data_IF_329077322679
#
_entry.id   IF_329077322679
#
_cell.length_a   1.000
_cell.length_b   1.000
_cell.length_c   1.000
_cell.angle_alpha   90.00
_cell.angle_beta   90.00
_cell.angle_gamma   90.00
#
_symmetry.space_group_name_H-M   'P 1'
#
loop_
_entity.id
_entity.type
_entity.pdbx_description
1 polymer ?
#
# COMPACT_ATOMS: atom_id res chain seq x y z
N UNK A 1 -24.95 -1.79 19.12
CA UNK A 1 -25.81 -0.82 18.31
C UNK A 1 -24.61 -0.76 16.89
N UNK A 2 -25.03 -0.71 15.61
CA UNK A 2 -24.23 -0.27 14.65
C UNK A 2 -24.17 1.33 14.84
N UNK A 3 -22.96 1.73 14.94
CA UNK A 3 -22.25 3.21 14.88
C UNK A 3 -22.43 3.76 13.49
N UNK A 4 -22.88 5.17 13.66
CA UNK A 4 -22.87 5.96 12.51
C UNK A 4 -21.82 6.11 11.78
N UNK A 5 -21.07 5.78 10.94
CA UNK A 5 -20.20 6.53 9.68
C UNK A 5 -20.13 7.62 9.66
N UNK A 6 -19.10 8.77 10.62
CA UNK A 6 -18.60 10.19 10.31
C UNK A 6 -17.90 10.12 8.85
N UNK A 7 -16.67 9.39 8.69
CA UNK A 7 -16.13 9.50 7.47
C UNK A 7 -15.18 8.24 7.28
N UNK A 8 -14.46 8.46 6.15
CA UNK A 8 -13.11 7.52 5.91
C UNK A 8 -12.15 8.03 5.84
N UNK A 9 -10.51 8.16 6.15
CA UNK A 9 -9.16 8.43 5.97
C UNK A 9 -8.48 7.10 5.77
N UNK A 10 -8.01 7.87 4.01
CA UNK A 10 -6.81 6.60 3.82
C UNK A 10 -5.61 7.42 3.93
N UNK A 11 -4.45 6.56 3.96
CA UNK A 11 -3.04 6.75 4.46
C UNK A 11 -2.41 5.88 4.12
N UNK A 12 -1.34 6.54 3.95
CA UNK A 12 0.23 5.29 3.61
C UNK A 12 1.04 5.84 4.84
N UNK A 13 1.41 4.62 5.80
CA UNK A 13 1.86 4.46 6.95
C UNK A 13 3.05 3.45 7.04
N UNK A 14 4.37 3.78 7.25
CA UNK A 14 5.68 3.00 7.43
C UNK A 14 5.08 1.84 8.30
N UNK A 15 5.57 0.80 7.79
CA UNK A 15 4.98 -0.33 8.86
C UNK A 15 6.19 -0.24 10.08
N UNK A 16 5.29 -0.67 11.27
CA UNK A 16 6.00 -0.61 12.29
C UNK A 16 6.58 0.98 13.18
N UNK A 17 6.41 1.74 12.18
CA UNK A 17 6.62 3.46 12.24
C UNK A 17 5.78 4.55 12.42
N UNK A 18 4.62 4.18 12.52
CA UNK A 18 3.78 5.10 12.61
C UNK A 18 3.72 5.99 14.05
N UNK A 19 3.77 7.45 13.83
CA UNK A 19 3.70 8.25 14.60
C UNK A 19 3.23 9.17 14.45
N UNK A 20 3.14 10.16 15.29
CA UNK A 20 2.06 11.29 15.66
C UNK A 20 2.31 12.70 14.52
N UNK A 21 3.30 12.52 13.73
CA UNK A 21 4.16 13.33 13.24
C UNK A 21 2.97 13.11 11.66
N UNK A 22 3.04 14.07 10.53
CA UNK A 22 2.54 14.41 9.73
C UNK A 22 3.13 12.84 8.46
N UNK A 23 2.23 12.54 7.70
CA UNK A 23 0.73 12.65 7.16
C UNK A 23 -0.29 11.93 8.51
N UNK A 24 0.19 11.20 9.68
CA UNK A 24 -0.45 11.26 10.57
C UNK A 24 -1.48 12.48 11.22
N UNK A 25 -0.98 12.88 11.47
CA UNK A 25 -1.29 13.76 12.45
C UNK A 25 -2.35 14.59 12.47
N UNK A 26 -2.02 15.22 11.41
CA UNK A 26 -3.33 16.33 10.89
C UNK A 26 -4.81 15.67 10.10
N UNK A 27 -3.95 14.47 9.71
CA UNK A 27 -5.55 13.30 8.77
C UNK A 27 -5.80 13.09 10.00
N UNK A 28 -5.68 12.43 11.02
CA UNK A 28 -6.50 11.99 12.10
C UNK A 28 -7.12 13.07 13.03
N UNK A 29 -6.25 14.19 13.52
CA UNK A 29 -6.51 15.22 14.15
C UNK A 29 -8.08 15.83 13.38
N UNK A 30 -7.98 16.16 12.50
CA UNK A 30 -9.17 16.88 11.40
C UNK A 30 -10.96 15.73 11.69
N UNK A 31 -10.40 14.51 12.20
CA UNK A 31 -11.82 14.33 12.44
C UNK A 31 -11.67 13.74 14.19
N UNK A 32 -10.96 14.51 15.00
CA UNK A 32 -10.82 14.08 16.08
C UNK A 32 -10.62 12.75 16.64
N UNK A 33 -9.54 11.66 16.03
CA UNK A 33 -9.40 10.32 16.04
C UNK A 33 -8.48 10.35 17.42
N UNK A 34 -8.19 9.64 18.16
CA UNK A 34 -6.77 9.31 18.75
C UNK A 34 -5.81 8.74 18.17
N UNK A 35 -4.78 9.72 18.29
CA UNK A 35 -3.69 9.63 17.45
C UNK A 35 -2.83 8.63 18.08
N UNK A 36 -2.45 8.45 19.08
CA UNK A 36 -1.48 7.10 19.51
C UNK A 36 -2.39 6.08 19.47
N UNK A 37 -3.69 5.86 20.04
CA UNK A 37 -4.35 4.76 19.53
C UNK A 37 -3.96 4.34 18.64
N UNK A 38 -4.55 4.52 17.76
CA UNK A 38 -4.04 4.44 16.43
C UNK A 38 -2.68 3.68 15.73
N UNK A 39 -1.95 4.42 16.03
CA UNK A 39 -0.48 4.50 16.27
C UNK A 39 0.24 3.24 17.30
N UNK A 40 -0.28 2.86 17.82
CA UNK A 40 -0.24 1.63 19.02
C UNK A 40 -0.22 0.16 18.23
N UNK A 41 -2.01 0.50 17.91
CA UNK A 41 -2.72 -0.42 17.10
C UNK A 41 -1.79 -1.17 15.98
N UNK A 42 -1.97 -0.21 14.90
CA UNK A 42 -1.18 0.11 13.40
C UNK A 42 0.04 -0.64 13.97
N UNK A 43 1.13 -0.02 14.64
CA UNK A 43 2.24 -1.00 14.85
C UNK A 43 2.48 -2.08 15.56
N UNK A 44 1.40 -2.53 16.55
CA UNK A 44 1.75 -3.59 16.96
C UNK A 44 0.35 -4.64 15.71
N UNK A 45 0.30 -4.10 14.80
CA UNK A 45 -0.61 -5.19 13.66
C UNK A 45 0.67 -5.22 12.45
N UNK A 46 1.47 -4.45 12.87
CA UNK A 46 2.38 -4.66 11.22
C UNK A 46 4.09 -5.32 11.89
N UNK A 47 4.05 -5.42 13.37
CA UNK A 47 5.68 -6.24 13.56
C UNK A 47 6.28 -6.71 12.73
N UNK A 48 4.82 -7.89 12.41
CA UNK A 48 5.14 -8.88 11.75
C UNK A 48 5.90 -8.88 9.63
N UNK A 49 5.72 -7.68 9.91
CA UNK A 49 5.70 -7.03 8.32
C UNK A 49 7.24 -6.16 8.18
N UNK A 50 7.65 -6.41 6.95
CA UNK A 50 9.14 -5.49 6.84
C UNK A 50 9.01 -3.83 7.34
N UNK A 51 9.80 -3.64 8.19
CA UNK A 51 9.83 -2.15 8.86
C UNK A 51 9.89 -1.15 7.93
N UNK A 52 9.59 -0.07 7.57
CA UNK A 52 9.42 1.47 6.71
C UNK A 52 9.13 0.71 5.67
N UNK A 53 8.03 -0.05 5.33
CA UNK A 53 7.57 -0.37 3.71
C UNK A 53 6.01 0.29 4.16
N UNK A 54 6.07 0.93 3.16
CA UNK A 54 4.38 1.73 3.25
C UNK A 54 2.88 0.24 2.78
N UNK A 55 2.12 0.94 3.44
CA UNK A 55 1.04 -0.12 4.41
C UNK A 55 0.26 0.96 3.93
N UNK A 56 -0.91 0.98 2.95
CA UNK A 56 -2.11 1.63 2.30
C UNK A 56 -2.91 1.59 4.15
N UNK A 57 -3.73 2.41 4.87
CA UNK A 57 -5.07 1.80 5.60
C UNK A 57 -5.81 2.65 5.18
N UNK A 58 -6.97 2.30 5.47
CA UNK A 58 -8.32 3.06 5.40
C UNK A 58 -8.85 2.89 6.80
N UNK A 59 -9.01 4.01 7.33
CA UNK A 59 -9.75 3.98 8.80
C UNK A 59 -11.33 4.58 8.66
N UNK A 60 -11.79 4.01 9.06
CA UNK A 60 -13.66 4.57 9.36
C UNK A 60 -13.19 5.24 10.91
N UNK A 61 -14.48 6.39 10.38
CA UNK A 61 -14.25 7.17 11.87
C UNK A 61 -15.73 7.14 12.29
N UNK A 62 -15.94 6.96 13.42
CA UNK A 62 -17.99 6.79 13.90
C UNK A 62 -17.76 8.45 14.51
N UNK A 63 -19.30 8.37 14.26
CA UNK A 63 -20.16 9.84 14.91
C UNK A 63 -19.35 9.91 16.74
N UNK A 64 -18.81 8.47 17.51
CA UNK A 64 -18.57 8.92 18.93
C UNK A 64 -17.10 8.74 18.85
N UNK A 65 -16.82 9.41 17.59
CA UNK A 65 -14.73 9.69 17.53
C UNK A 65 -13.85 7.92 17.45
N UNK A 66 -14.75 6.87 17.83
CA UNK A 66 -14.40 5.46 17.59
C UNK A 66 -13.72 5.60 15.96
N UNK A 67 -12.73 4.60 16.20
CA UNK A 67 -12.24 4.45 14.47
C UNK A 67 -11.93 2.83 14.49
N UNK A 68 -12.15 2.44 13.31
CA UNK A 68 -11.64 0.91 12.63
C UNK A 68 -10.46 1.12 11.61
N UNK A 69 -9.69 0.09 11.35
CA UNK A 69 -8.88 0.22 10.31
C UNK A 69 -8.48 -0.89 9.72
N UNK A 70 -8.49 -0.60 8.17
CA UNK A 70 -7.92 -2.50 7.37
C UNK A 70 -6.75 -1.66 6.98
N UNK A 71 -5.82 -2.39 6.58
CA UNK A 71 -4.52 -2.48 6.29
C UNK A 71 -5.00 -3.37 5.09
N UNK A 72 -4.26 -2.83 3.74
CA UNK A 72 -4.02 -3.30 2.62
C UNK A 72 -2.76 -3.78 2.37
N UNK A 73 -2.51 -4.56 1.31
CA UNK A 73 -0.73 -4.91 0.88
C UNK A 73 -0.53 -3.58 0.41
N UNK A 74 0.96 -3.93 0.65
CA UNK A 74 1.69 -2.15 0.25
C UNK A 74 1.25 -1.95 -1.76
N UNK A 75 1.97 -1.03 -1.94
CA UNK A 75 1.60 -0.12 -3.10
C UNK A 75 2.07 -1.43 -4.40
N UNK A 76 1.37 -1.37 -5.25
CA UNK A 76 2.29 -2.22 -6.71
C UNK A 76 3.31 -1.35 -6.73
N UNK A 77 3.69 -0.48 -7.19
CA UNK A 77 4.83 0.57 -7.26
C UNK A 77 5.85 0.16 -6.82
N UNK A 78 5.93 0.03 -5.22
CA UNK A 78 6.49 -0.06 -4.27
C UNK A 78 7.39 -1.55 -4.09
N UNK A 79 6.82 -2.70 -4.67
CA UNK A 79 6.64 -4.10 -4.81
C UNK A 79 8.02 -3.95 -6.17
N UNK A 80 7.26 -3.48 -6.96
CA UNK A 80 7.87 -3.39 -8.17
C UNK A 80 9.31 -2.71 -8.66
N UNK A 81 9.66 -1.92 -7.26
CA UNK A 81 10.99 -1.28 -7.55
C UNK A 81 11.78 -2.08 -6.68
N UNK A 82 10.96 -2.97 -5.47
CA UNK A 82 12.40 -3.60 -4.98
C UNK A 82 12.39 -4.89 -5.63
N UNK A 83 11.54 -6.07 -6.15
CA UNK A 83 11.66 -6.49 -7.15
C UNK A 83 12.72 -6.09 -8.59
N UNK A 84 12.57 -4.91 -8.79
CA UNK A 84 13.28 -4.90 -10.07
C UNK A 84 14.89 -4.59 -9.54
N UNK A 85 14.85 -3.77 -7.95
CA UNK A 85 16.18 -3.11 -7.14
C UNK A 85 16.74 -1.71 -7.87
N UNK A 86 15.52 -1.11 -7.90
CA UNK A 86 15.64 0.41 -7.99
C UNK A 86 14.67 1.49 -7.55
N UNK A 87 15.00 2.77 -6.95
CA UNK A 87 14.60 3.46 -5.70
C UNK A 87 13.73 3.91 -6.66
N UNK A 88 13.82 4.78 -7.89
CA UNK A 88 12.77 5.93 -8.52
C UNK A 88 12.26 5.06 -10.01
N UNK A 89 11.55 5.16 -10.07
CA UNK A 89 10.92 4.99 -11.56
C UNK A 89 11.18 6.10 -12.55
N UNK A 90 11.10 5.39 -13.94
CA UNK A 90 11.19 6.23 -15.15
C UNK A 90 10.75 7.59 -15.41
N UNK A 91 11.30 8.82 -15.39
CA UNK A 91 10.74 10.30 -15.79
C UNK A 91 9.40 10.08 -17.23
N UNK A 92 10.11 9.48 -17.80
CA UNK A 92 9.91 9.38 -19.48
C UNK A 92 9.27 7.61 -19.65
N UNK A 93 8.72 7.10 -19.18
CA UNK A 93 8.63 5.22 -19.10
C UNK A 93 8.40 4.79 -20.05
N UNK A 94 8.02 5.19 -21.39
CA UNK A 94 7.65 4.76 -22.76
C UNK A 94 9.01 5.30 -23.56
N UNK A 95 9.60 5.90 -23.18
CA UNK A 95 11.12 5.89 -23.86
C UNK A 95 12.58 5.25 -23.03
N UNK A 96 12.81 6.04 -21.83
CA UNK A 96 13.78 5.03 -20.68
C UNK A 96 13.38 4.58 -19.71
N UNK A 97 13.71 2.92 -20.33
CA UNK A 97 13.59 1.92 -18.98
C UNK A 97 14.41 2.08 -18.23
N UNK A 98 14.34 1.93 -16.94
CA UNK A 98 15.22 2.14 -15.72
C UNK A 98 15.47 0.74 -14.83
N UNK A 99 14.81 -0.58 -15.56
CA UNK A 99 14.69 -2.15 -15.21
C UNK A 99 14.16 -3.12 -15.71
N UNK A 100 13.98 -4.30 -15.24
CA UNK A 100 13.25 -4.92 -15.97
C UNK A 100 12.82 -6.35 -15.29
N UNK A 101 11.85 -6.79 -15.13
CA UNK A 101 11.14 -8.10 -14.65
C UNK A 101 10.72 -9.22 -15.07
N UNK A 102 11.02 -9.75 -14.70
CA UNK A 102 10.84 -11.56 -15.44
C UNK A 102 9.34 -12.12 -14.95
N UNK A 103 8.07 -13.14 -15.79
CA UNK A 103 7.25 -13.67 -15.25
C UNK A 103 7.28 -13.49 -13.74
N UNK A 104 8.55 -14.55 -13.61
CA UNK A 104 8.67 -15.06 -11.76
C UNK A 104 7.99 -13.74 -10.85
N UNK A 105 8.83 -12.92 -10.89
CA UNK A 105 8.76 -11.59 -10.43
C UNK A 105 7.62 -11.44 -10.37
N UNK A 106 6.78 -10.95 -11.21
CA UNK A 106 5.63 -10.47 -11.30
C UNK A 106 4.41 -11.49 -10.63
N UNK A 107 4.54 -12.85 -10.73
CA UNK A 107 3.93 -14.03 -10.37
C UNK A 107 3.95 -13.75 -8.75
N UNK A 108 5.00 -13.46 -8.53
CA UNK A 108 5.45 -13.61 -6.70
C UNK A 108 4.78 -12.24 -6.27
N UNK A 109 4.63 -11.13 -6.92
CA UNK A 109 3.86 -9.39 -6.70
C UNK A 109 2.55 -9.80 -6.75
N UNK A 110 1.98 -10.48 -7.82
CA UNK A 110 0.29 -10.44 -8.03
C UNK A 110 0.17 -12.06 -6.86
N UNK A 111 0.49 -12.82 -5.92
CA UNK A 111 0.40 -13.58 -5.28
C UNK A 111 0.55 -12.71 -3.50
N UNK A 112 0.99 -11.75 -3.72
CA UNK A 112 1.20 -10.91 -2.15
C UNK A 112 0.08 -9.97 -2.31
N UNK A 113 -0.14 -9.55 -3.30
CA UNK A 113 -1.28 -8.77 -3.43
C UNK A 113 -2.38 -9.44 -3.77
N UNK A 114 -2.68 -10.60 -3.54
CA UNK A 114 -4.04 -11.14 -4.05
C UNK A 114 -5.12 -10.90 -3.23
N UNK A 115 -4.83 -10.31 -2.26
CA UNK A 115 -6.28 -9.91 -1.35
C UNK A 115 -6.83 -8.61 -2.32
N UNK A 116 -6.13 -8.12 -2.69
CA UNK A 116 -6.20 -6.29 -3.12
C UNK A 116 -6.33 -6.35 -4.53
N UNK A 117 -5.86 -7.45 -5.21
CA UNK A 117 -6.40 -7.72 -6.26
C UNK A 117 -7.66 -8.20 -7.31
N UNK A 118 -7.98 -8.12 -8.29
CA UNK A 118 -9.33 -8.78 -8.78
C UNK A 118 -8.44 -9.17 -10.22
N UNK A 119 -9.35 -10.37 -10.57
CA UNK A 119 -8.79 -11.17 -11.77
C UNK A 119 -9.21 -12.92 -11.67
N UNK A 120 -9.73 -13.02 -12.52
CA UNK A 120 -9.79 -13.96 -13.09
C UNK A 120 -9.12 -15.88 -12.37
N UNK A 121 -7.67 -14.92 -12.31
CA UNK A 121 -6.71 -16.33 -12.46
C UNK A 121 -5.58 -15.32 -12.27
N UNK A 122 -4.31 -16.19 -11.84
CA UNK A 122 -2.94 -15.82 -11.61
C UNK A 122 -2.65 -14.57 -13.06
N UNK A 123 -2.84 -15.53 -13.82
CA UNK A 123 -2.41 -14.90 -15.47
C UNK A 123 -2.78 -13.23 -16.19
N UNK A 124 -4.08 -13.25 -15.51
CA UNK A 124 -4.97 -11.70 -15.44
C UNK A 124 -4.46 -11.25 -14.33
N UNK A 125 -3.88 -11.21 -13.03
CA UNK A 125 -3.08 -10.74 -11.69
C UNK A 125 -1.93 -10.26 -12.13
N UNK A 126 -1.23 -11.19 -13.04
CA UNK A 126 0.32 -10.98 -13.48
C UNK A 126 0.16 -10.15 -14.44
N UNK A 127 -0.68 -10.15 -15.37
CA UNK A 127 -0.95 -8.76 -16.35
C UNK A 127 -1.13 -7.68 -16.06
N UNK A 128 -2.08 -7.16 -14.71
CA UNK A 128 -2.02 -6.01 -14.08
C UNK A 128 -1.05 -5.62 -13.52
N UNK A 129 -0.33 -6.30 -13.16
CA UNK A 129 0.81 -5.66 -11.97
C UNK A 129 1.64 -5.45 -13.41
N UNK A 130 2.19 -6.03 -14.79
CA UNK A 130 2.86 -5.83 -15.71
C UNK A 130 2.52 -4.42 -16.30
N UNK A 131 1.33 -4.00 -16.01
CA UNK A 131 1.05 -2.73 -17.02
C UNK A 131 1.33 -1.72 -15.79
N UNK A 132 1.12 -2.02 -14.70
CA UNK A 132 1.63 -0.88 -13.57
C UNK A 132 3.32 -0.86 -13.93
N UNK A 133 3.72 -1.64 -14.01
CA UNK A 133 5.24 -1.56 -14.20
C UNK A 133 6.07 -1.08 -15.55
N UNK A 134 5.43 -1.36 -16.87
CA UNK A 134 5.31 -0.49 -17.95
C UNK A 134 5.34 0.87 -17.61
N UNK A 135 4.24 1.53 -16.77
CA UNK A 135 3.79 2.66 -16.20
C UNK A 135 5.23 3.17 -15.84
N UNK A 136 5.98 2.53 -15.28
CA UNK A 136 6.86 2.99 -14.37
C UNK A 136 8.43 2.90 -15.20
N UNK A 137 8.44 2.64 -16.00
CA UNK A 137 9.54 2.29 -17.44
C UNK A 137 10.47 1.00 -16.84
N UNK A 138 9.58 0.39 -16.60
CA UNK A 138 9.90 -1.13 -16.30
C UNK A 138 9.75 -2.31 -17.62
N UNK A 139 10.87 -3.33 -17.91
CA UNK A 139 10.67 -3.78 -19.61
C UNK A 139 10.35 -4.76 -18.68
N UNK A 140 8.98 -6.24 -19.54
CA UNK A 140 8.29 -7.19 -18.70
C UNK A 140 8.15 -7.88 -19.78
N UNK A 141 8.93 -9.03 -19.10
CA UNK A 141 9.14 -10.78 -19.83
C UNK A 141 7.69 -11.11 -19.21
N UNK A 142 6.92 -11.84 -19.97
CA UNK A 142 5.13 -12.32 -19.74
C UNK A 142 5.55 -13.76 -20.45
#
# INVERSE_FOLDING_TARGET
>A
MAKKIDGYIKLQVPAGKANPSPPIGPALGQRGVNIMAFCKEFNAATQKLEAGLPIPVVITVYNDKSFTFIMKTPPAAILLKKAAGIQKGSAVPNKTKVGKLTRAQLEEIATTKEPDLTGADLDARVRTIAGSARSMGLDVEL
#
